data_IF_952332784440
#
_entry.id   IF_952332784440
#
_cell.length_a   1.000
_cell.length_b   1.000
_cell.length_c   1.000
_cell.angle_alpha   90.00
_cell.angle_beta   90.00
_cell.angle_gamma   90.00
#
_symmetry.space_group_name_H-M   'P 1'
#
loop_
_entity.id
_entity.type
_entity.pdbx_description
1 polymer ?
#
# COMPACT_ATOMS: atom_id res chain seq x y z
N UNK A 1 -4.59 -2.02 -9.53
CA UNK A 1 -3.40 -2.54 -8.96
C UNK A 1 -3.17 -3.47 -7.82
N UNK A 2 -2.40 -4.15 -7.69
CA UNK A 2 -2.82 -5.67 -7.33
C UNK A 2 -1.57 -6.25 -6.38
N UNK A 3 -1.67 -6.72 -5.38
CA UNK A 3 -0.60 -7.15 -4.39
C UNK A 3 -0.98 -8.85 -3.82
N UNK A 4 -0.04 -9.32 -3.09
CA UNK A 4 -0.29 -10.96 -2.28
C UNK A 4 -0.70 -10.19 -1.43
N UNK A 5 -1.83 -11.08 -0.75
CA UNK A 5 -3.15 -10.86 0.46
C UNK A 5 -2.56 -12.43 0.70
N UNK A 6 -1.58 -12.88 1.30
CA UNK A 6 -1.17 -14.23 1.95
C UNK A 6 -1.43 -15.37 0.77
N UNK A 7 -2.69 -16.52 0.45
CA UNK A 7 -2.56 -17.23 -0.75
C UNK A 7 -3.59 -16.80 -1.56
N UNK A 8 -3.96 -15.42 -1.86
CA UNK A 8 -4.51 -15.00 -2.86
C UNK A 8 -4.04 -13.76 -3.19
N UNK A 9 -4.45 -13.19 -4.19
CA UNK A 9 -3.80 -11.66 -4.58
C UNK A 9 -5.28 -10.92 -3.88
N UNK A 10 -4.82 -9.65 -3.73
CA UNK A 10 -5.86 -8.47 -3.83
C UNK A 10 -5.95 -7.54 -4.97
N UNK A 11 -6.40 -6.78 -5.40
CA UNK A 11 -6.59 -5.72 -6.30
C UNK A 11 -7.47 -4.58 -5.61
N UNK A 12 -6.84 -3.20 -5.70
CA UNK A 12 -7.25 -2.11 -5.34
C UNK A 12 -6.75 -0.97 -5.58
N UNK A 13 -7.18 0.16 -5.45
CA UNK A 13 -6.09 1.79 -6.00
C UNK A 13 -5.29 1.95 -4.63
N UNK A 14 -3.92 2.74 -5.44
CA UNK A 14 -3.23 3.68 -4.82
C UNK A 14 -3.42 4.90 -4.28
N UNK A 15 -3.82 4.97 -2.85
CA UNK A 15 -4.35 6.34 -2.14
C UNK A 15 -3.34 7.59 -2.04
N UNK A 16 -2.63 7.33 -1.98
CA UNK A 16 -1.32 7.94 -0.89
C UNK A 16 -0.08 7.24 -1.58
N UNK A 17 0.82 8.16 -1.96
CA UNK A 17 2.55 8.04 -2.01
C UNK A 17 2.62 8.61 -0.71
N UNK A 18 3.64 7.49 0.11
CA UNK A 18 4.15 8.25 1.51
C UNK A 18 5.44 8.24 1.58
N UNK A 19 6.02 9.46 1.57
CA UNK A 19 7.29 10.09 1.46
C UNK A 19 7.95 10.11 2.70
N UNK A 20 7.72 10.49 4.04
CA UNK A 20 8.11 10.32 5.14
C UNK A 20 7.32 9.48 6.34
N UNK A 21 7.75 9.57 7.25
CA UNK A 21 7.18 9.16 8.55
C UNK A 21 5.78 9.44 8.59
N UNK A 22 4.41 8.38 8.88
CA UNK A 22 3.50 9.28 9.00
C UNK A 22 2.76 7.82 9.85
N UNK A 23 1.31 7.87 10.25
CA UNK A 23 0.58 6.80 10.52
C UNK A 23 -0.47 6.69 9.75
N UNK A 24 -0.56 5.73 9.14
CA UNK A 24 -1.34 4.93 7.73
C UNK A 24 -1.40 3.38 8.32
N UNK A 25 -2.50 3.23 7.43
CA UNK A 25 -3.39 1.71 7.77
C UNK A 25 -3.15 1.19 8.90
N UNK A 26 -3.48 1.96 9.92
CA UNK A 26 -3.32 1.81 11.49
C UNK A 26 -2.30 1.63 11.97
N UNK A 27 -1.46 1.74 11.48
CA UNK A 27 0.41 1.90 11.65
C UNK A 27 1.47 2.34 12.13
N UNK A 28 1.91 3.13 12.51
CA UNK A 28 3.40 3.75 11.96
C UNK A 28 4.35 2.97 10.64
N UNK A 29 4.34 4.43 9.68
CA UNK A 29 5.19 3.62 8.42
C UNK A 29 6.28 4.49 8.59
N UNK A 30 7.25 4.29 8.45
CA UNK A 30 8.78 4.72 7.87
C UNK A 30 9.00 4.96 6.66
N UNK A 31 8.74 5.88 6.00
CA UNK A 31 9.41 6.42 4.84
C UNK A 31 10.22 7.20 4.37
N UNK A 32 10.86 7.17 3.12
CA UNK A 32 11.73 8.51 2.82
C UNK A 32 11.27 8.80 0.98
N UNK A 33 12.09 9.86 0.77
CA UNK A 33 11.50 10.03 -0.58
C UNK A 33 12.13 9.15 -1.98
N UNK A 34 13.29 8.40 -0.94
CA UNK A 34 14.16 7.38 -1.55
C UNK A 34 13.69 5.98 -1.30
N UNK A 35 12.67 6.06 -0.34
CA UNK A 35 12.24 4.57 -0.03
C UNK A 35 10.74 4.42 0.46
N UNK A 36 9.79 4.89 -0.81
CA UNK A 36 8.31 5.22 -0.69
C UNK A 36 7.49 4.02 -0.13
N UNK A 37 6.70 4.35 0.59
CA UNK A 37 5.74 3.45 0.87
C UNK A 37 4.13 3.85 0.11
N UNK A 38 3.14 3.10 -0.14
CA UNK A 38 1.68 3.37 -0.93
C UNK A 38 0.86 2.80 -0.16
N UNK A 39 -0.15 3.81 0.20
CA UNK A 39 -1.01 3.45 0.93
C UNK A 39 -2.43 2.86 -0.24
N UNK A 40 -2.47 1.92 -0.69
CA UNK A 40 -3.34 1.58 -1.19
C UNK A 40 -4.85 0.60 -0.97
N UNK A 41 -6.10 1.26 -1.05
CA UNK A 41 -6.98 1.12 -0.74
C UNK A 41 -7.71 -0.47 -1.37
N UNK A 42 -8.36 -1.61 -0.76
CA UNK A 42 -8.76 -2.40 -0.91
C UNK A 42 -10.11 -2.30 -1.67
N UNK A 43 -10.58 -2.63 -3.15
CA UNK A 43 -11.82 -2.63 -3.86
C UNK A 43 -13.05 -3.58 -3.61
N UNK A 44 -12.56 -4.73 -3.10
CA UNK A 44 -13.26 -5.88 -2.26
C UNK A 44 -14.13 -5.49 -0.90
N UNK A 45 -13.14 -5.21 -0.51
CA UNK A 45 -13.19 -4.65 1.38
C UNK A 45 -13.45 -3.01 1.56
N UNK A 46 -13.11 -2.07 0.67
CA UNK A 46 -12.40 -0.74 1.54
C UNK A 46 -11.76 -0.81 2.60
N UNK A 47 -11.13 -1.63 2.79
CA UNK A 47 -9.62 -1.57 3.80
C UNK A 47 -8.60 -1.24 3.44
N UNK A 48 -8.13 -0.19 3.84
CA UNK A 48 -5.87 -0.11 3.53
C UNK A 48 -5.33 -0.55 3.92
N UNK A 49 -4.46 -0.67 3.26
CA UNK A 49 -2.85 -1.12 4.02
C UNK A 49 -1.56 -0.58 3.18
N UNK A 50 -0.61 -0.98 3.40
CA UNK A 50 0.38 0.12 3.40
C UNK A 50 1.74 -1.01 2.69
N UNK A 51 2.08 -0.86 1.13
CA UNK A 51 2.88 -1.52 0.74
C UNK A 51 4.16 -0.86 0.06
N UNK A 52 5.48 -1.74 0.14
CA UNK A 52 6.54 -1.19 -0.82
C UNK A 52 5.65 -0.92 -2.26
N UNK A 53 6.47 -0.21 -2.92
CA UNK A 53 6.50 -0.20 -4.52
C UNK A 53 6.73 -2.10 -5.46
N UNK A 54 7.66 -2.49 -4.73
CA UNK A 54 7.55 -3.48 -5.33
C UNK A 54 6.96 -4.88 -4.86
N UNK A 55 5.99 -4.73 -4.22
CA UNK A 55 4.58 -5.37 -3.76
C UNK A 55 3.75 -5.41 -4.76
N UNK A 56 3.78 -3.93 -5.35
CA UNK A 56 2.60 -3.46 -6.34
C UNK A 56 2.88 -3.98 -7.51
N UNK A 57 1.94 -4.37 -8.11
CA UNK A 57 1.58 -4.94 -9.72
C UNK A 57 0.92 -4.22 -10.38
N UNK A 58 0.99 -3.41 -11.29
CA UNK A 58 -0.23 -3.15 -12.58
C UNK A 58 -0.90 -3.89 -12.85
N UNK A 59 -2.05 -3.66 -12.73
CA UNK A 59 -2.92 -4.28 -13.25
C UNK A 59 -3.85 -3.97 -14.64
#
# INVERSE_FOLDING_TARGET
MRWDAGNKSSVGTVEQKITEDTHAGKRDVKASPEEPQYLVRSEKSGKTAVHHPDKLHQT
#
